data_IF_810457010732
#
_entry.id   IF_810457010732
#
_cell.length_a   1.000
_cell.length_b   1.000
_cell.length_c   1.000
_cell.angle_alpha   90.00
_cell.angle_beta   90.00
_cell.angle_gamma   90.00
#
_symmetry.space_group_name_H-M   'P 1'
#
loop_
_entity.id
_entity.type
_entity.pdbx_description
1 polymer ?
#
# COMPACT_ATOMS: atom_id res chain seq x y z
N UNK A 1 -15.38 19.64 -4.95
CA UNK A 1 -14.24 19.58 -6.24
C UNK A 1 -14.50 20.51 -6.58
N UNK A 2 -15.81 20.86 -7.31
CA UNK A 2 -16.37 20.94 -9.06
C UNK A 2 -15.89 22.79 -8.39
N UNK A 3 -16.02 23.71 -7.09
CA UNK A 3 -15.72 24.87 -7.33
C UNK A 3 -14.51 24.88 -7.50
N UNK A 4 -13.53 24.24 -7.18
CA UNK A 4 -12.04 24.46 -7.31
C UNK A 4 -11.37 24.04 -8.69
N UNK A 5 -11.95 23.18 -9.31
CA UNK A 5 -11.60 22.45 -10.77
C UNK A 5 -10.74 21.15 -10.55
N UNK A 6 -11.17 20.47 -9.28
CA UNK A 6 -10.42 19.38 -9.04
C UNK A 6 -11.38 18.12 -9.39
N UNK A 7 -10.55 17.24 -10.39
CA UNK A 7 -10.91 16.11 -10.71
C UNK A 7 -11.18 14.99 -10.13
N UNK A 8 -12.68 14.29 -9.61
CA UNK A 8 -12.79 13.18 -8.94
C UNK A 8 -12.66 11.95 -10.51
N UNK A 9 -12.22 10.76 -9.37
CA UNK A 9 -12.77 9.15 -9.56
C UNK A 9 -13.18 8.23 -8.61
N UNK A 10 -13.97 7.66 -8.68
CA UNK A 10 -14.35 6.88 -7.79
C UNK A 10 -13.88 5.07 -7.70
N UNK A 11 -12.56 5.05 -7.19
CA UNK A 11 -12.16 3.76 -7.24
C UNK A 11 -12.91 2.69 -6.53
N UNK A 12 -13.41 3.06 -5.96
CA UNK A 12 -14.38 1.79 -5.32
C UNK A 12 -15.75 2.64 -4.13
N UNK A 13 -16.52 1.68 -4.19
CA UNK A 13 -18.09 1.82 -3.77
C UNK A 13 -18.29 1.36 -3.28
N UNK A 14 -19.49 1.16 -1.64
CA UNK A 14 -19.98 0.19 -1.22
C UNK A 14 -21.22 0.96 -1.00
N UNK A 15 -22.52 0.48 -2.08
CA UNK A 15 -23.75 0.87 -1.88
C UNK A 15 -24.80 0.56 -0.31
N UNK A 16 -25.44 1.16 -0.44
CA UNK A 16 -26.65 0.56 0.59
C UNK A 16 -27.56 0.06 -0.31
N UNK A 17 -28.56 -0.63 0.01
CA UNK A 17 -30.20 -0.51 -0.11
C UNK A 17 -30.80 0.73 -0.05
N UNK A 18 -30.70 1.46 0.98
CA UNK A 18 -31.13 2.92 1.15
C UNK A 18 -30.79 4.01 -0.15
N UNK A 19 -30.18 3.81 -1.17
CA UNK A 19 -29.16 4.83 -2.33
C UNK A 19 -28.00 5.48 -1.29
N UNK A 20 -27.58 4.88 -0.37
CA UNK A 20 -26.53 5.44 0.55
C UNK A 20 -25.06 4.72 0.22
N UNK A 21 -24.11 4.59 0.84
CA UNK A 21 -22.51 4.40 0.74
C UNK A 21 -22.55 3.75 2.08
N UNK A 22 -21.97 2.66 2.46
CA UNK A 22 -21.36 2.26 3.56
C UNK A 22 -19.86 2.67 3.78
N UNK A 23 -18.87 2.38 2.69
CA UNK A 23 -18.15 3.08 1.98
C UNK A 23 -17.67 3.27 1.09
N UNK A 24 -17.07 4.38 0.60
CA UNK A 24 -17.04 4.93 -1.15
C UNK A 24 -15.18 5.50 -0.63
N UNK A 25 -14.58 5.30 -1.76
CA UNK A 25 -13.17 5.38 -1.67
C UNK A 25 -12.92 6.34 -3.41
N UNK A 26 -12.26 7.46 -3.64
CA UNK A 26 -12.19 8.50 -4.51
C UNK A 26 -10.71 9.26 -4.44
N UNK A 27 -10.35 9.16 -5.72
CA UNK A 27 -8.82 9.99 -5.63
C UNK A 27 -9.57 11.67 -6.66
N UNK A 28 -8.94 12.22 -5.84
CA UNK A 28 -9.11 13.45 -6.31
C UNK A 28 -7.69 14.20 -6.91
N UNK A 29 -7.87 14.80 -8.03
CA UNK A 29 -6.71 15.26 -8.98
C UNK A 29 -6.91 16.78 -8.96
N UNK A 30 -6.04 17.19 -8.93
CA UNK A 30 -5.78 18.85 -9.15
C UNK A 30 -4.44 20.01 -8.35
N UNK A 31 -4.29 20.57 -8.58
CA UNK A 31 -3.23 21.51 -8.30
C UNK A 31 -3.62 21.83 -6.72
N UNK A 32 -2.62 21.61 -5.69
CA UNK A 32 -2.77 21.58 -3.94
C UNK A 32 -4.09 21.23 -3.44
N UNK A 33 -4.95 19.78 -4.87
CA UNK A 33 -5.76 18.94 -4.08
C UNK A 33 -5.23 18.43 -2.21
N UNK A 34 -4.67 18.00 -1.92
CA UNK A 34 -3.92 17.84 -0.72
C UNK A 34 -3.37 18.43 0.43
N UNK A 35 -3.21 19.52 -0.03
CA UNK A 35 -2.50 20.45 0.58
C UNK A 35 -4.56 21.28 1.90
N UNK A 36 -5.43 20.99 0.56
CA UNK A 36 -6.64 21.51 0.86
C UNK A 36 -7.05 20.65 1.59
N UNK A 37 -7.24 19.14 1.10
CA UNK A 37 -8.19 18.36 1.55
C UNK A 37 -7.94 17.54 3.19
N UNK A 38 -6.33 17.66 3.19
CA UNK A 38 -5.97 17.11 4.53
C UNK A 38 -6.97 17.19 5.82
N UNK A 39 -7.37 18.83 5.92
CA UNK A 39 -8.36 18.91 6.91
C UNK A 39 -9.42 18.61 7.38
N UNK A 40 -9.84 17.63 6.07
CA UNK A 40 -11.17 17.20 6.13
C UNK A 40 -10.93 15.79 6.60
N UNK A 41 -9.75 15.14 7.16
CA UNK A 41 -9.78 14.68 7.81
C UNK A 41 -9.94 14.27 8.82
N UNK A 42 -11.19 13.29 9.28
CA UNK A 42 -11.77 13.36 10.43
C UNK A 42 -13.50 12.37 10.88
N UNK A 43 -13.63 13.24 11.83
CA UNK A 43 -15.43 12.53 11.80
C UNK A 43 -16.54 13.94 11.41
N UNK A 44 -17.17 13.51 10.73
CA UNK A 44 -18.31 14.60 10.40
C UNK A 44 -19.80 14.19 10.58
N UNK A 45 -20.35 15.07 11.14
CA UNK A 45 -21.81 15.12 11.76
C UNK A 45 -23.09 15.72 10.75
N UNK A 46 -23.86 14.63 10.98
CA UNK A 46 -24.77 14.73 9.91
C UNK A 46 -26.22 15.03 10.71
N UNK A 47 -27.14 16.07 10.62
CA UNK A 47 -28.38 16.14 11.26
C UNK A 47 -29.11 16.42 9.80
N UNK A 48 -29.96 15.36 10.03
CA UNK A 48 -30.90 15.44 8.99
C UNK A 48 -32.22 14.56 9.39
N UNK A 49 -33.18 14.76 8.86
CA UNK A 49 -34.58 14.03 8.94
C UNK A 49 -34.71 12.92 8.18
N UNK A 50 -34.51 11.71 8.22
CA UNK A 50 -34.40 10.45 6.93
C UNK A 50 -35.62 10.54 6.82
N UNK A 51 -35.84 9.86 4.75
CA UNK A 51 -36.94 9.65 4.81
C UNK A 51 -37.64 8.76 5.25
N UNK A 52 -37.18 7.40 6.55
CA UNK A 52 -37.72 6.48 6.84
C UNK A 52 -38.52 6.78 8.49
N UNK A 53 -38.48 8.84 8.46
CA UNK A 53 -38.64 9.09 10.00
C UNK A 53 -40.06 10.03 9.87
N UNK A 54 -41.02 9.11 10.17
CA UNK A 54 -42.33 10.11 10.13
C UNK A 54 -42.83 10.89 10.78
N UNK A 55 -42.27 11.23 12.13
CA UNK A 55 -42.70 11.99 12.88
C UNK A 55 -41.61 13.46 12.94
N UNK A 56 -40.79 13.44 11.79
CA UNK A 56 -39.89 14.89 11.35
C UNK A 56 -39.11 15.00 12.69
N UNK A 57 -38.24 13.84 13.70
CA UNK A 57 -37.33 13.96 14.55
C UNK A 57 -35.96 14.22 13.62
N UNK A 58 -35.23 14.77 13.98
CA UNK A 58 -33.79 15.20 13.51
C UNK A 58 -32.78 14.07 13.97
N UNK A 59 -32.40 13.31 12.97
CA UNK A 59 -31.20 12.05 13.26
C UNK A 59 -29.80 12.42 13.40
N UNK A 60 -29.24 12.21 13.90
CA UNK A 60 -27.74 12.42 14.35
C UNK A 60 -26.62 11.15 13.29
N UNK A 61 -25.99 11.08 12.52
CA UNK A 61 -25.46 10.42 11.67
C UNK A 61 -23.91 10.91 11.77
N UNK A 62 -23.01 10.36 11.58
CA UNK A 62 -21.28 10.77 11.98
C UNK A 62 -20.67 9.37 10.35
N UNK A 63 -19.86 10.45 9.41
CA UNK A 63 -19.54 9.60 8.89
C UNK A 63 -17.56 10.49 8.80
N UNK A 64 -17.06 9.15 8.78
CA UNK A 64 -15.36 8.96 9.10
C UNK A 64 -15.09 9.07 7.84
N UNK A 65 -13.85 10.45 7.51
CA UNK A 65 -13.02 10.37 6.48
C UNK A 65 -11.82 10.55 6.52
N UNK A 66 -10.85 9.68 5.77
CA UNK A 66 -9.83 10.00 5.39
C UNK A 66 -9.16 10.28 4.15
N UNK A 67 -8.07 11.15 4.43
CA UNK A 67 -7.34 12.12 3.14
C UNK A 67 -6.10 11.51 3.61
N UNK A 68 -5.45 10.83 2.52
CA UNK A 68 -3.87 10.32 2.37
C UNK A 68 -3.60 11.15 0.85
N UNK A 69 -2.15 10.97 1.00
CA UNK A 69 -1.69 11.71 -0.19
C UNK A 69 -1.39 10.01 -0.94
N UNK A 70 -1.45 10.66 -2.49
CA UNK A 70 -1.33 9.11 -3.93
C UNK A 70 0.04 8.95 -2.76
N UNK A 71 0.86 7.45 -2.95
CA UNK A 71 1.97 7.23 -3.07
C UNK A 71 2.57 7.71 -4.52
N UNK A 72 4.13 8.25 -4.60
CA UNK A 72 4.54 7.98 -5.86
C UNK A 72 5.05 6.59 -5.68
N UNK A 73 5.09 6.51 -6.95
CA UNK A 73 5.69 4.71 -7.16
C UNK A 73 7.70 4.74 -6.77
N UNK A 74 7.70 4.12 -6.18
CA UNK A 74 9.12 4.05 -5.54
C UNK A 74 10.27 2.84 -6.49
N UNK A 75 10.86 3.47 -7.16
CA UNK A 75 11.96 2.80 -7.37
C UNK A 75 12.73 1.53 -6.62
N UNK A 76 13.30 0.72 -6.41
CA UNK A 76 14.27 -0.15 -5.76
C UNK A 76 15.74 0.01 -6.87
N UNK A 77 16.44 0.36 -6.09
CA UNK A 77 18.18 0.82 -6.59
C UNK A 77 18.49 -0.52 -6.09
N UNK A 78 19.34 -1.20 -6.14
CA UNK A 78 19.83 -2.25 -5.74
C UNK A 78 21.55 -2.06 -6.59
N UNK A 79 21.96 -1.72 -5.14
CA UNK A 79 23.66 -1.59 -5.41
C UNK A 79 24.48 -3.68 -6.01
N UNK A 80 24.81 -3.14 -7.47
CA UNK A 80 25.41 -4.63 -7.74
C UNK A 80 26.19 -4.86 -7.28
N UNK A 81 27.08 -3.99 -7.15
CA UNK A 81 28.33 -3.82 -6.54
C UNK A 81 28.73 -4.52 -4.57
N UNK A 82 27.27 -4.59 -4.23
CA UNK A 82 27.85 -5.34 -2.82
C UNK A 82 26.80 -6.60 -2.94
N UNK A 83 26.29 -7.00 -3.92
CA UNK A 83 26.24 -8.41 -3.86
C UNK A 83 27.30 -9.16 -4.04
N UNK A 84 27.39 -10.39 -2.87
CA UNK A 84 28.07 -11.54 -2.77
C UNK A 84 27.55 -12.55 -3.85
N UNK A 85 28.37 -13.25 -4.28
CA UNK A 85 27.91 -14.13 -5.43
C UNK A 85 28.56 -15.58 -4.92
N UNK A 86 27.49 -16.40 -4.11
CA UNK A 86 28.21 -17.89 -4.58
C UNK A 86 27.93 -19.11 -5.10
N UNK A 87 29.20 -19.60 -5.98
CA UNK A 87 27.85 -20.64 -6.76
C UNK A 87 28.31 -22.28 -6.07
N UNK A 88 27.19 -22.78 -6.67
CA UNK A 88 27.53 -24.73 -6.10
C UNK A 88 26.56 -25.64 -6.96
N UNK A 89 27.12 -26.55 -6.65
CA UNK A 89 26.87 -27.95 -7.63
C UNK A 89 25.08 -27.76 -7.15
N UNK A 90 24.12 -27.81 -8.03
CA UNK A 90 22.55 -28.12 -7.53
C UNK A 90 22.22 -29.53 -7.66
N UNK A 91 21.72 -30.22 -6.53
CA UNK A 91 21.90 -31.16 -6.18
C UNK A 91 20.52 -31.69 -6.72
N UNK A 92 20.24 -32.99 -7.48
CA UNK A 92 19.27 -33.67 -7.92
C UNK A 92 19.21 -35.21 -8.63
N UNK A 93 18.37 -35.48 -9.01
CA UNK A 93 18.42 -37.06 -9.34
C UNK A 93 18.56 -37.39 -11.14
N UNK A 94 19.90 -37.41 -11.15
CA UNK A 94 20.04 -37.46 -12.77
C UNK A 94 21.68 -36.70 -13.54
N UNK A 95 22.02 -37.50 -14.49
CA UNK A 95 23.11 -37.83 -15.24
C UNK A 95 24.49 -37.21 -14.55
N UNK A 96 25.61 -37.59 -15.72
CA UNK A 96 26.89 -37.42 -15.56
C UNK A 96 27.06 -35.85 -15.65
N UNK A 97 26.51 -34.71 -15.56
CA UNK A 97 26.68 -33.43 -15.68
C UNK A 97 26.34 -33.28 -14.52
N UNK A 98 24.97 -33.64 -13.48
CA UNK A 98 25.00 -32.47 -12.35
C UNK A 98 25.58 -32.41 -11.35
N UNK A 99 26.66 -33.76 -11.61
CA UNK A 99 28.09 -33.50 -10.35
C UNK A 99 28.88 -32.92 -10.70
N UNK A 100 29.16 -32.33 -12.22
CA UNK A 100 30.50 -31.62 -12.59
C UNK A 100 30.32 -29.99 -12.33
N UNK A 101 29.04 -29.54 -12.92
CA UNK A 101 28.77 -28.24 -13.28
C UNK A 101 27.94 -27.53 -12.03
N UNK A 102 28.80 -26.29 -11.53
CA UNK A 102 27.90 -25.50 -10.76
C UNK A 102 27.00 -24.03 -11.12
N UNK A 103 25.82 -24.93 -11.22
CA UNK A 103 25.13 -23.98 -11.97
C UNK A 103 23.85 -23.53 -11.16
N UNK A 104 24.41 -23.79 -9.68
CA UNK A 104 23.25 -23.25 -8.88
C UNK A 104 24.16 -22.33 -8.40
N UNK A 105 23.10 -21.03 -7.90
CA UNK A 105 23.47 -19.70 -7.93
C UNK A 105 22.98 -19.33 -6.41
N UNK A 106 23.64 -18.75 -5.07
CA UNK A 106 22.80 -18.08 -3.96
C UNK A 106 24.22 -16.43 -3.77
N UNK A 107 23.00 -16.27 -4.04
CA UNK A 107 23.24 -14.52 -3.61
C UNK A 107 22.89 -14.26 -2.01
N UNK A 108 23.62 -13.46 -1.87
CA UNK A 108 23.92 -12.49 -0.77
C UNK A 108 24.10 -10.77 -0.93
N UNK A 109 23.00 -10.30 0.14
CA UNK A 109 22.82 -8.88 -0.27
C UNK A 109 22.63 -8.81 1.28
N UNK A 110 23.08 -7.72 1.70
CA UNK A 110 22.88 -6.51 2.65
C UNK A 110 22.20 -5.68 2.64
N UNK A 111 20.67 -6.02 2.73
CA UNK A 111 19.67 -4.69 2.32
C UNK A 111 20.00 -3.31 3.98
N UNK A 112 19.96 -2.25 3.82
CA UNK A 112 19.72 -1.04 4.84
C UNK A 112 18.74 -0.66 4.85
N UNK A 113 17.52 -0.71 5.69
CA UNK A 113 16.59 -0.64 5.87
C UNK A 113 16.72 1.05 5.43
N UNK A 114 16.25 1.51 4.37
CA UNK A 114 16.22 2.94 4.63
C UNK A 114 15.46 4.06 5.73
N UNK A 115 14.70 2.97 6.39
CA UNK A 115 13.96 4.51 7.33
C UNK A 115 14.44 3.84 8.47
N UNK A 116 14.73 2.59 9.07
CA UNK A 116 15.03 2.22 10.29
C UNK A 116 17.15 1.98 10.32
N UNK A 117 17.49 2.54 9.74
CA UNK A 117 18.75 1.86 8.99
C UNK A 117 19.76 0.42 9.69
N UNK A 118 18.48 -0.52 9.97
CA UNK A 118 18.90 -1.93 9.98
C UNK A 118 19.17 -2.28 9.11
N UNK A 119 20.58 -3.00 9.36
CA UNK A 119 21.06 -4.40 7.95
C UNK A 119 20.37 -5.35 8.09
N UNK A 120 20.09 -6.06 7.17
CA UNK A 120 19.11 -7.52 6.95
C UNK A 120 20.14 -7.61 6.01
N UNK A 121 20.52 -9.03 6.24
CA UNK A 121 20.87 -9.97 4.96
C UNK A 121 20.33 -10.96 4.21
N UNK A 122 20.05 -10.74 2.91
CA UNK A 122 18.40 -11.24 2.21
C UNK A 122 19.53 -12.23 1.74
N UNK A 123 19.01 -13.47 1.43
CA UNK A 123 19.76 -14.80 0.98
C UNK A 123 19.16 -15.38 0.03
N UNK A 124 19.24 -15.19 -1.55
CA UNK A 124 18.36 -15.74 -2.80
C UNK A 124 19.11 -16.83 -3.48
N UNK A 125 18.48 -18.23 -3.38
CA UNK A 125 19.07 -19.57 -4.54
C UNK A 125 18.34 -19.34 -5.00
N UNK A 126 19.08 -19.72 -6.54
CA UNK A 126 18.79 -20.39 -7.74
C UNK A 126 19.20 -21.39 -8.33
N UNK A 127 18.38 -22.48 -8.38
CA UNK A 127 18.65 -23.32 -9.03
C UNK A 127 17.96 -24.14 -10.25
N UNK A 128 17.19 -23.25 -10.91
CA UNK A 128 16.36 -23.24 -11.85
C UNK A 128 16.82 -24.05 -13.08
N UNK A 129 17.79 -23.53 -13.54
CA UNK A 129 18.10 -23.14 -14.67
C UNK A 129 19.60 -24.43 -14.77
N UNK A 130 19.90 -24.85 -15.68
CA UNK A 130 21.40 -25.69 -16.09
C UNK A 130 22.72 -24.41 -16.34
N UNK A 131 22.20 -23.19 -16.66
CA UNK A 131 22.86 -22.15 -17.01
C UNK A 131 22.97 -21.04 -15.76
N UNK A 132 24.25 -20.66 -15.37
CA UNK A 132 24.77 -20.16 -14.08
C UNK A 132 24.24 -18.76 -14.49
N UNK A 133 24.76 -17.99 -15.69
CA UNK A 133 24.14 -16.81 -16.01
C UNK A 133 22.61 -16.34 -16.14
N UNK A 134 21.44 -17.38 -16.67
CA UNK A 134 20.02 -16.98 -16.66
C UNK A 134 19.85 -17.27 -14.74
N UNK A 135 20.49 -18.37 -14.24
CA UNK A 135 19.88 -18.26 -12.37
C UNK A 135 20.57 -16.96 -11.63
N UNK A 136 21.75 -16.46 -12.47
CA UNK A 136 22.03 -15.15 -11.69
C UNK A 136 21.23 -13.71 -12.20
N UNK A 137 20.75 -13.88 -13.19
CA UNK A 137 19.69 -12.84 -13.66
C UNK A 137 18.37 -12.97 -13.00
N UNK A 138 18.08 -14.17 -12.65
CA UNK A 138 16.32 -14.74 -11.95
C UNK A 138 16.62 -14.88 -10.51
N UNK A 139 17.68 -14.61 -10.09
CA UNK A 139 18.30 -14.69 -8.30
C UNK A 139 18.10 -12.87 -8.32
N UNK A 140 18.71 -11.75 -9.16
CA UNK A 140 18.34 -10.79 -9.56
C UNK A 140 16.91 -9.86 -9.17
N UNK A 141 16.51 -10.69 -10.63
CA UNK A 141 14.95 -10.38 -10.57
C UNK A 141 13.81 -10.73 -9.14
N UNK A 142 14.59 -11.64 -8.18
CA UNK A 142 14.17 -11.82 -7.30
C UNK A 142 13.96 -11.15 -6.25
N UNK A 143 15.60 -10.58 -6.06
CA UNK A 143 15.99 -9.43 -5.04
C UNK A 143 14.88 -8.29 -5.43
N UNK A 144 15.35 -7.88 -6.42
CA UNK A 144 14.08 -6.75 -7.12
C UNK A 144 12.53 -6.82 -6.39
N UNK A 145 12.14 -7.94 -6.81
CA UNK A 145 11.08 -8.22 -6.28
C UNK A 145 10.96 -8.14 -4.64
N UNK A 146 11.76 -8.96 -3.98
CA UNK A 146 11.67 -8.88 -2.45
C UNK A 146 11.76 -7.82 -1.57
N UNK A 147 12.22 -6.95 -2.32
CA UNK A 147 12.69 -5.64 -1.87
C UNK A 147 11.61 -4.71 -2.22
N UNK A 148 11.00 -4.68 -3.18
CA UNK A 148 9.89 -4.25 -3.70
C UNK A 148 8.71 -4.15 -2.62
N UNK A 149 8.74 -5.65 -2.30
CA UNK A 149 7.37 -6.07 -1.92
C UNK A 149 7.95 -5.38 -0.18
N UNK A 150 8.43 -5.96 0.52
CA UNK A 150 9.15 -5.37 1.62
C UNK A 150 8.66 -3.79 1.85
N UNK A 151 8.98 -2.99 1.11
CA UNK A 151 8.79 -1.43 1.22
C UNK A 151 7.26 -1.29 0.77
N UNK A 152 6.71 -1.66 -0.19
CA UNK A 152 5.22 -1.69 -0.02
C UNK A 152 4.50 -2.47 1.16
N UNK A 153 4.84 -3.10 1.26
CA UNK A 153 4.19 -3.87 2.75
C UNK A 153 4.07 -2.94 3.76
N UNK A 154 5.33 -2.19 4.07
CA UNK A 154 5.68 -1.11 5.32
C UNK A 154 4.59 0.50 4.95
N UNK A 155 4.73 0.39 3.42
CA UNK A 155 4.13 1.84 2.85
C UNK A 155 2.77 1.46 3.20
N UNK A 156 1.94 0.19 3.24
CA UNK A 156 0.50 0.05 3.22
C UNK A 156 0.30 0.29 4.86
N UNK A 157 1.22 -0.61 5.56
CA UNK A 157 1.22 -0.41 6.98
C UNK A 157 0.99 0.97 7.59
N UNK A 158 1.81 1.57 7.06
CA UNK A 158 1.80 2.80 7.67
C UNK A 158 0.73 3.61 7.27
N UNK A 159 0.03 3.37 5.80
CA UNK A 159 -1.28 4.17 5.60
C UNK A 159 -2.15 3.72 6.63
N UNK A 160 -2.38 1.90 6.95
CA UNK A 160 -3.40 1.03 7.48
C UNK A 160 -3.54 2.26 8.65
N UNK A 161 -2.21 2.35 9.35
CA UNK A 161 -1.80 3.23 10.84
C UNK A 161 -2.20 4.38 10.77
N UNK A 162 -2.43 5.22 9.43
CA UNK A 162 -2.62 6.71 9.99
C UNK A 162 -4.04 6.44 9.72
N UNK A 163 -4.68 5.82 8.39
CA UNK A 163 -6.18 5.40 8.33
C UNK A 163 -7.00 5.30 9.66
N UNK A 164 -6.49 4.17 10.52
CA UNK A 164 -6.75 3.85 11.88
C UNK A 164 -7.11 5.32 12.81
N UNK A 165 -5.82 5.58 13.19
CA UNK A 165 -6.03 7.18 13.39
C UNK A 165 -6.76 8.24 13.41
N UNK A 166 -6.87 8.40 11.91
CA UNK A 166 -8.35 9.20 11.71
C UNK A 166 -9.67 9.16 11.54
N UNK A 167 -9.64 7.71 11.72
CA UNK A 167 -11.37 7.04 11.74
C UNK A 167 -11.42 6.85 13.07
N UNK A 168 -10.20 6.22 14.32
CA UNK A 168 -10.49 5.85 15.36
C UNK A 168 -11.57 5.89 16.17
N UNK A 169 -12.32 6.58 16.67
CA UNK A 169 -13.39 6.41 17.44
C UNK A 169 -14.60 6.71 16.50
N UNK A 170 -14.84 7.08 15.47
CA UNK A 170 -16.05 7.30 15.20
C UNK A 170 -17.36 8.57 16.35
N UNK A 171 -16.54 8.99 17.23
CA UNK A 171 -17.51 9.60 17.96
C UNK A 171 -18.02 10.88 17.40
N UNK A 172 -19.37 11.24 17.97
CA UNK A 172 -20.12 12.18 17.55
C UNK A 172 -19.49 12.86 17.94
N UNK A 173 -19.27 13.06 18.76
CA UNK A 173 -18.47 14.91 19.99
C UNK A 173 -17.12 14.83 19.32
N UNK A 174 -16.66 13.82 18.88
CA UNK A 174 -15.03 14.22 18.28
C UNK A 174 -15.20 15.08 16.63
N UNK A 175 -16.28 15.78 16.36
CA UNK A 175 -16.69 15.90 15.00
C UNK A 175 -15.74 17.32 14.87
N UNK A 176 -15.23 17.30 13.41
CA UNK A 176 -14.53 18.55 12.68
C UNK A 176 -15.39 19.42 12.04
N UNK A 177 -16.83 19.14 11.77
CA UNK A 177 -17.16 19.10 10.87
C UNK A 177 -19.14 19.16 11.55
N UNK A 178 -20.34 19.99 11.16
CA UNK A 178 -21.59 19.51 11.10
C UNK A 178 -22.00 19.90 10.16
N UNK A 179 -23.26 19.62 9.53
CA UNK A 179 -23.90 19.76 8.19
C UNK A 179 -25.10 19.20 8.71
N UNK A 180 -26.27 20.43 8.57
CA UNK A 180 -27.88 20.20 8.98
C UNK A 180 -28.25 20.60 7.26
N UNK A 181 -28.83 18.98 7.35
CA UNK A 181 -30.21 19.27 6.44
C UNK A 181 -31.51 19.77 6.84
N UNK A 182 -32.48 20.19 5.99
CA UNK A 182 -33.73 20.47 6.12
C UNK A 182 -34.31 19.53 6.71
#
# INVERSE_FOLDING_TARGET
CESHKFKFEILSSNPTELGGYKEISFQITGEGAYSRMKYESGVHRVQRVPATETQGRVHTSAASVAVLPEAEPFDVEINEGEIKWDTFRSGGAGGQNVNKVESGVRLRYNWKNPNTGIVEEILIECTETRDQPKNKERALSRLRTFIYDKEHQKYIDDIASKRKTMVSTGDRSAKIRTYNYP
#
